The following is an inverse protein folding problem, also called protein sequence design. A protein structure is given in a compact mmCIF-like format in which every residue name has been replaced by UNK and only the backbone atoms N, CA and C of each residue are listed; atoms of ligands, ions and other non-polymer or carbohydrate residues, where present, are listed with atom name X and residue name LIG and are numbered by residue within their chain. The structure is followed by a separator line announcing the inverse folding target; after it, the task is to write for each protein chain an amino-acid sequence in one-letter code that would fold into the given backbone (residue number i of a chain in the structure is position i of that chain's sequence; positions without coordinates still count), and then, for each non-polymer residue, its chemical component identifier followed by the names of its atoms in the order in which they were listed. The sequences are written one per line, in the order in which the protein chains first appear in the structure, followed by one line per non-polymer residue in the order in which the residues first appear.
data_IF_403521897505
#
_entry.id   IF_403521897505
#
_cell.length_a   1.000
_cell.length_b   1.000
_cell.length_c   1.000
_cell.angle_alpha   90.00
_cell.angle_beta   90.00
_cell.angle_gamma   90.00
#
_symmetry.space_group_name_H-M   'P 1'
#
loop_
_entity.id
_entity.type
_entity.pdbx_description
1 polymer ?
#
# COMPACT_ATOMS: atom_id res chain seq x y z
N UNK A 1 26.18 90.43 -6.72
CA UNK A 1 26.36 89.45 -7.98
C UNK A 1 26.55 88.29 -7.42
N UNK A 2 25.18 87.57 -6.81
CA UNK A 2 25.42 86.10 -5.84
C UNK A 2 25.27 84.97 -6.84
N UNK A 3 25.84 83.95 -6.90
CA UNK A 3 25.45 83.07 -8.08
C UNK A 3 24.65 81.50 -7.12
N UNK A 4 23.75 80.97 -7.50
CA UNK A 4 23.08 80.18 -6.28
C UNK A 4 23.29 78.64 -6.62
N UNK A 5 24.17 77.95 -6.03
CA UNK A 5 24.84 76.68 -6.69
C UNK A 5 23.62 75.69 -6.49
N UNK A 6 22.69 74.50 -7.18
CA UNK A 6 21.58 73.43 -6.98
C UNK A 6 22.24 72.43 -6.46
N UNK A 7 21.41 71.93 -5.12
CA UNK A 7 21.83 71.21 -3.98
C UNK A 7 20.86 70.02 -4.91
N UNK A 8 21.60 68.59 -5.06
CA UNK A 8 21.15 67.12 -5.56
C UNK A 8 20.40 66.36 -4.61
N UNK A 9 19.28 66.38 -5.01
CA UNK A 9 18.30 65.10 -4.49
C UNK A 9 19.03 63.85 -4.21
N UNK A 10 19.17 63.17 -3.30
CA UNK A 10 19.86 61.48 -3.34
C UNK A 10 18.31 60.81 -2.59
N UNK A 11 17.89 60.20 -3.97
CA UNK A 11 16.45 58.98 -4.00
C UNK A 11 17.43 58.07 -3.29
N UNK A 12 16.55 57.75 -1.98
CA UNK A 12 16.82 56.31 -1.36
C UNK A 12 16.45 55.18 -2.18
N UNK A 13 16.51 54.27 -2.39
CA UNK A 13 16.17 53.41 -2.73
C UNK A 13 15.72 52.27 -1.89
N UNK A 14 14.75 52.09 -1.72
CA UNK A 14 13.87 50.88 -0.64
C UNK A 14 14.57 49.61 -1.22
N UNK A 15 15.33 48.86 -0.13
CA UNK A 15 15.76 47.52 -0.48
C UNK A 15 14.13 45.98 -0.69
N UNK A 16 14.15 45.55 -2.09
CA UNK A 16 13.40 44.63 -1.80
C UNK A 16 13.48 43.27 -1.31
N UNK A 17 12.91 42.98 -0.15
CA UNK A 17 12.93 41.88 0.38
C UNK A 17 12.86 40.51 -0.28
N UNK A 18 14.22 39.97 -0.44
CA UNK A 18 14.20 38.38 -1.22
C UNK A 18 13.24 37.65 0.01
N UNK A 19 11.99 36.43 -0.42
CA UNK A 19 11.59 36.01 0.04
C UNK A 19 12.79 34.74 0.59
N UNK A 20 12.52 34.19 2.25
CA UNK A 20 13.33 33.55 2.27
C UNK A 20 13.15 31.72 2.03
N UNK A 21 14.01 31.17 1.70
CA UNK A 21 13.85 29.64 1.20
C UNK A 21 12.93 28.73 2.21
N UNK A 22 12.76 28.97 3.36
CA UNK A 22 12.21 28.51 4.02
C UNK A 22 10.63 28.62 3.82
N UNK A 23 10.28 29.65 2.92
CA UNK A 23 8.63 29.43 2.70
C UNK A 23 8.34 28.66 1.27
N UNK A 24 9.00 28.71 0.73
CA UNK A 24 9.44 28.02 -0.48
C UNK A 24 9.01 26.41 -0.43
N UNK A 25 9.49 25.57 0.58
CA UNK A 25 9.69 24.61 0.78
C UNK A 25 8.46 23.92 1.58
N UNK A 26 7.67 24.93 2.32
CA UNK A 26 6.43 24.20 2.83
C UNK A 26 5.35 24.35 1.51
N UNK A 27 5.38 25.47 0.92
CA UNK A 27 4.49 25.57 -0.46
C UNK A 27 4.60 23.95 -0.83
N UNK A 28 5.79 23.90 -1.49
CA UNK A 28 5.84 22.58 -2.06
C UNK A 28 5.93 21.43 -1.63
N UNK A 29 5.38 21.14 -0.11
CA UNK A 29 5.25 20.47 0.94
C UNK A 29 3.78 20.14 0.65
N UNK A 30 2.96 21.55 0.54
CA UNK A 30 1.41 21.58 0.68
C UNK A 30 0.66 21.31 -0.79
N UNK A 31 1.30 21.32 -1.52
CA UNK A 31 1.04 21.03 -3.12
C UNK A 31 1.30 19.71 -3.17
N UNK A 32 2.12 19.00 -2.70
CA UNK A 32 2.25 17.58 -2.90
C UNK A 32 1.68 16.95 -2.12
N UNK A 33 1.21 16.81 -0.97
CA UNK A 33 -0.12 16.61 0.04
C UNK A 33 -0.81 17.27 -0.51
N UNK A 34 -1.91 18.34 -1.13
CA UNK A 34 -3.24 18.61 -2.11
C UNK A 34 -2.71 17.75 -3.73
N UNK A 35 -2.06 17.42 -3.78
CA UNK A 35 -1.84 16.33 -4.73
C UNK A 35 -2.16 15.17 -4.99
N UNK A 36 -1.61 14.48 -3.31
CA UNK A 36 -1.80 13.40 -2.93
C UNK A 36 -3.11 13.03 -2.69
N UNK A 37 -3.74 14.12 -1.46
CA UNK A 37 -4.90 14.04 -1.42
C UNK A 37 -6.44 13.79 -2.64
N UNK A 38 -5.81 14.51 -3.88
CA UNK A 38 -6.47 14.39 -5.08
C UNK A 38 -6.49 13.21 -5.51
N UNK A 39 -5.52 12.79 -6.05
CA UNK A 39 -4.94 10.96 -6.21
C UNK A 39 -6.28 10.12 -5.53
N UNK A 40 -6.02 10.52 -4.36
CA UNK A 40 -6.78 9.76 -2.70
C UNK A 40 -8.40 10.03 -3.22
N UNK A 41 -8.93 10.86 -3.73
CA UNK A 41 -10.01 11.45 -4.18
C UNK A 41 -10.78 10.62 -5.82
N UNK A 42 -10.02 10.38 -6.46
CA UNK A 42 -9.99 9.72 -7.70
C UNK A 42 -10.12 8.71 -8.07
N UNK A 43 -9.19 7.50 -6.69
CA UNK A 43 -9.71 6.37 -6.79
C UNK A 43 -10.63 5.71 -5.92
N UNK A 44 -11.63 6.96 -5.19
CA UNK A 44 -12.76 6.10 -4.36
C UNK A 44 -13.95 6.00 -5.68
N UNK A 45 -13.94 5.21 -6.69
CA UNK A 45 -15.21 4.55 -7.17
C UNK A 45 -15.95 3.91 -6.44
N UNK A 46 -16.95 3.79 -6.44
CA UNK A 46 -18.35 2.92 -5.69
C UNK A 46 -17.37 1.68 -6.11
N UNK A 47 -17.79 0.53 -4.93
CA UNK A 47 -17.64 -1.09 -4.97
C UNK A 47 -18.04 -1.29 -6.15
N UNK A 48 -17.13 -2.41 -7.03
CA UNK A 48 -18.04 -3.08 -8.30
C UNK A 48 -18.90 -3.86 -7.10
N UNK A 49 -20.06 -4.19 -8.26
CA UNK A 49 -21.62 -4.78 -7.69
C UNK A 49 -21.20 -5.60 -7.75
N UNK A 50 -21.86 -7.04 -7.64
CA UNK A 50 -21.28 -8.29 -7.65
C UNK A 50 -22.32 -8.59 -9.32
N UNK A 51 -22.21 -8.16 -9.94
CA UNK A 51 -22.61 -8.22 -11.59
C UNK A 51 -21.63 -7.26 -12.41
N UNK A 52 -20.58 -6.85 -11.76
CA UNK A 52 -19.26 -6.28 -12.16
C UNK A 52 -18.38 -7.33 -11.95
N UNK A 53 -18.23 -8.09 -10.51
CA UNK A 53 -17.32 -8.44 -10.72
C UNK A 53 -17.01 -9.75 -10.72
N UNK A 54 -18.27 -10.46 -11.02
CA UNK A 54 -18.80 -11.79 -11.54
C UNK A 54 -18.52 -12.59 -13.37
N UNK A 55 -18.15 -11.12 -13.53
CA UNK A 55 -17.88 -11.19 -14.98
C UNK A 55 -16.30 -10.42 -15.41
N UNK A 56 -15.50 -10.35 -14.13
CA UNK A 56 -14.19 -10.21 -14.38
C UNK A 56 -13.53 -11.53 -14.95
N UNK A 57 -12.46 -10.93 -15.36
CA UNK A 57 -11.57 -12.60 -15.87
C UNK A 57 -10.23 -12.53 -15.67
N UNK A 58 -9.52 -11.51 -14.48
CA UNK A 58 -8.83 -11.20 -14.16
C UNK A 58 -8.92 -10.81 -12.91
N UNK A 59 -7.72 -11.39 -11.85
CA UNK A 59 -7.22 -11.27 -10.67
C UNK A 59 -6.03 -10.84 -10.05
N UNK A 60 -5.60 -9.35 -9.24
CA UNK A 60 -4.64 -8.58 -9.45
C UNK A 60 -4.20 -9.01 -7.86
N UNK A 61 -2.72 -9.96 -7.66
CA UNK A 61 -2.73 -10.72 -6.60
C UNK A 61 -1.10 -9.65 -5.84
N UNK A 62 -1.44 -9.43 -5.00
CA UNK A 62 -0.39 -8.80 -4.04
C UNK A 62 0.30 -9.33 -2.59
N UNK A 63 -0.53 -10.47 -2.48
CA UNK A 63 -0.09 -11.34 -1.23
C UNK A 63 0.05 -12.68 -0.88
N UNK A 64 -1.22 -13.30 -0.50
CA UNK A 64 -1.29 -14.53 0.09
C UNK A 64 -1.82 -15.14 -1.53
N UNK A 65 -2.53 -14.68 -2.21
CA UNK A 65 -2.89 -15.19 -3.63
C UNK A 65 -1.61 -15.01 -4.66
N UNK A 66 -0.73 -14.77 -4.30
CA UNK A 66 0.52 -14.92 -5.15
C UNK A 66 0.59 -16.37 -4.82
N UNK A 67 0.84 -17.08 -3.47
CA UNK A 67 1.81 -18.53 -3.06
C UNK A 67 0.29 -19.68 -2.77
N UNK A 68 -0.90 -18.86 -2.93
CA UNK A 68 -2.06 -19.56 -2.35
C UNK A 68 -3.17 -19.27 -2.92
N UNK A 69 -3.48 -18.99 -4.36
CA UNK A 69 -4.61 -18.21 -5.05
C UNK A 69 -5.88 -19.53 -4.76
N UNK A 70 -6.01 -20.36 -4.47
CA UNK A 70 -6.94 -21.06 -4.45
C UNK A 70 -8.14 -21.67 -5.26
N UNK A 71 -7.77 -20.90 -6.15
CA UNK A 71 -8.25 -20.95 -7.62
C UNK A 71 -7.66 -21.45 -8.92
N UNK A 72 -8.18 -22.27 -9.94
CA UNK A 72 -7.37 -22.75 -11.17
C UNK A 72 -7.51 -21.25 -12.14
N UNK A 73 -5.98 -21.21 -12.74
CA UNK A 73 -6.27 -20.30 -13.74
C UNK A 73 -5.62 -20.88 -14.97
N UNK A 74 -5.57 -20.05 -15.82
CA UNK A 74 -5.61 -20.55 -17.20
C UNK A 74 -4.10 -19.68 -17.68
N UNK A 75 -4.13 -18.43 -17.32
CA UNK A 75 -3.03 -17.44 -17.83
C UNK A 75 -2.24 -16.74 -16.45
N UNK A 76 -0.97 -16.38 -16.31
CA UNK A 76 -0.73 -15.65 -15.39
C UNK A 76 0.69 -14.64 -16.02
N UNK A 77 0.68 -13.37 -15.25
CA UNK A 77 1.91 -12.04 -15.61
C UNK A 77 2.37 -12.11 -14.41
N UNK A 78 3.33 -11.08 -13.83
CA UNK A 78 3.95 -10.38 -13.52
C UNK A 78 3.51 -8.65 -13.84
N UNK A 79 3.07 -8.11 -13.42
CA UNK A 79 2.51 -6.86 -13.85
C UNK A 79 2.93 -5.99 -12.38
N UNK A 80 2.87 -4.35 -12.67
CA UNK A 80 2.87 -3.19 -12.10
C UNK A 80 1.52 -2.31 -12.18
N UNK A 81 0.80 -2.12 -10.47
CA UNK A 81 0.20 -1.03 -10.41
C UNK A 81 0.61 0.11 -9.93
N UNK A 82 -0.21 1.71 -10.15
CA UNK A 82 0.15 2.39 -10.01
C UNK A 82 -0.75 3.16 -8.78
N UNK A 83 -0.43 3.64 -7.84
CA UNK A 83 -1.60 4.51 -6.76
C UNK A 83 -1.83 3.53 -5.28
N UNK A 84 -1.00 2.66 -5.53
CA UNK A 84 -1.43 1.67 -4.84
C UNK A 84 0.24 0.91 -3.97
N UNK A 85 0.68 0.42 -2.98
CA UNK A 85 1.68 0.13 -2.53
C UNK A 85 1.70 -1.23 -1.77
N UNK A 86 2.25 -1.81 -1.39
CA UNK A 86 1.84 -3.46 -0.62
C UNK A 86 2.32 -3.09 0.96
N UNK A 87 1.71 -2.84 2.02
CA UNK A 87 1.75 -3.28 3.38
C UNK A 87 1.42 -3.45 4.15
N UNK A 88 1.87 -3.84 5.50
CA UNK A 88 1.33 -4.55 6.76
C UNK A 88 0.67 -3.22 7.28
N UNK A 89 -0.68 -3.77 6.75
CA UNK A 89 -2.03 -2.62 7.62
C UNK A 89 -3.46 -3.15 7.81
N UNK A 90 -3.42 -4.22 8.03
CA UNK A 90 -4.65 -5.06 7.91
C UNK A 90 -4.78 -5.99 9.44
N UNK A 91 -5.61 -5.70 9.95
CA UNK A 91 -5.24 -6.22 11.23
C UNK A 91 -5.85 -8.16 10.90
N UNK A 92 -5.37 -8.83 11.59
CA UNK A 92 -6.01 -10.21 11.74
C UNK A 92 -5.95 -11.02 13.03
N UNK A 93 -6.96 -10.73 13.16
CA UNK A 93 -7.80 -11.80 14.24
C UNK A 93 -7.85 -13.10 14.07
N UNK A 94 -7.78 -13.67 13.63
CA UNK A 94 -8.20 -15.44 13.29
C UNK A 94 -7.16 -15.70 12.49
N UNK A 95 -6.90 -15.25 11.06
CA UNK A 95 -6.10 -16.11 10.63
C UNK A 95 -4.31 -16.24 10.92
N UNK A 96 -3.82 -14.95 11.69
CA UNK A 96 -2.62 -14.28 11.61
C UNK A 96 -2.45 -14.32 13.13
N UNK A 97 -3.38 -14.18 13.59
CA UNK A 97 -3.50 -13.78 15.08
C UNK A 97 -5.02 -14.21 15.69
N UNK A 98 -5.00 -13.51 17.57
CA UNK A 98 -6.52 -13.98 17.86
C UNK A 98 -6.99 -12.48 18.26
N UNK A 99 -8.57 -12.58 18.38
CA UNK A 99 -8.96 -11.22 19.20
C UNK A 99 -8.09 -10.74 20.45
N UNK A 100 -7.78 -11.61 20.93
CA UNK A 100 -6.97 -10.73 22.36
C UNK A 100 -5.11 -10.48 21.82
N UNK A 101 -4.65 -11.17 20.86
CA UNK A 101 -3.51 -11.00 19.95
C UNK A 101 -3.62 -10.97 18.31
N UNK A 102 -4.04 -9.51 18.22
CA UNK A 102 -3.98 -9.36 16.46
C UNK A 102 -2.95 -9.68 16.06
N UNK A 103 -2.85 -10.45 14.75
CA UNK A 103 -1.37 -10.12 13.78
C UNK A 103 -2.11 -9.36 12.40
N UNK A 104 -0.79 -9.44 12.07
CA UNK A 104 -0.95 -8.41 11.03
C UNK A 104 -1.12 -8.81 9.67
N UNK A 105 -1.51 -8.49 8.51
CA UNK A 105 -1.26 -8.93 7.11
C UNK A 105 -1.34 -8.43 5.96
N UNK A 106 -0.96 -8.69 4.76
CA UNK A 106 -0.48 -7.24 3.89
C UNK A 106 -2.33 -6.75 3.18
N UNK A 107 -2.09 -5.72 3.06
CA UNK A 107 -3.03 -4.88 2.04
C UNK A 107 -2.40 -3.70 0.95
N UNK A 108 -3.21 -3.79 0.28
CA UNK A 108 -2.94 -2.78 -0.51
C UNK A 108 -3.19 -1.14 -0.21
N UNK A 109 -1.98 -0.29 -0.02
CA UNK A 109 -2.64 0.97 0.78
C UNK A 109 -2.19 2.04 -0.14
N UNK A 110 -2.56 3.43 0.14
CA UNK A 110 -2.68 4.32 -0.61
C UNK A 110 -1.24 4.67 -0.90
N UNK A 111 -1.17 5.21 -2.45
CA UNK A 111 0.07 6.10 -2.88
C UNK A 111 0.85 4.72 -3.39
N UNK A 112 2.01 5.34 -4.20
CA UNK A 112 3.04 4.77 -4.85
C UNK A 112 3.05 3.36 -5.67
N UNK A 113 3.65 2.63 -5.91
CA UNK A 113 3.38 1.48 -6.90
C UNK A 113 3.06 0.15 -6.02
N UNK A 114 3.21 -0.89 -6.57
CA UNK A 114 2.98 -2.21 -6.36
C UNK A 114 3.00 -3.33 -7.70
N UNK A 115 4.32 -4.24 -7.50
CA UNK A 115 4.38 -5.18 -8.43
C UNK A 115 3.90 -6.57 -7.37
N UNK A 116 3.32 -7.04 -8.68
CA UNK A 116 2.22 -8.36 -8.27
C UNK A 116 2.05 -9.32 -9.49
N UNK A 117 1.18 -9.99 -9.36
CA UNK A 117 0.31 -11.22 -10.01
C UNK A 117 -0.35 -10.56 -10.55
N UNK A 118 -1.12 -10.60 -12.07
CA UNK A 118 -2.21 -10.95 -12.31
C UNK A 118 -2.43 -11.86 -13.06
N UNK A 119 -3.70 -13.08 -12.59
CA UNK A 119 -4.02 -14.14 -13.11
C UNK A 119 -5.30 -14.09 -13.86
N UNK A 120 -5.17 -14.44 -14.88
CA UNK A 120 -6.55 -15.14 -15.50
C UNK A 120 -7.33 -16.26 -15.26
N UNK A 121 -8.28 -16.13 -14.24
CA UNK A 121 -9.39 -17.39 -14.00
C UNK A 121 -9.76 -18.43 -14.95
N UNK A 122 -9.69 -19.62 -14.33
CA UNK A 122 -10.12 -20.60 -15.49
C UNK A 122 -11.57 -20.29 -16.36
N UNK A 123 -11.45 -20.14 -17.89
CA UNK A 123 -12.09 -19.74 -18.41
C UNK A 123 -13.95 -20.91 -18.14
N UNK A 124 -15.05 -20.56 -17.98
CA UNK A 124 -15.82 -21.02 -17.94
C UNK A 124 -16.24 -21.01 -16.72
N UNK A 125 -15.38 -20.64 -15.31
CA UNK A 125 -15.61 -20.74 -13.97
C UNK A 125 -15.72 -19.06 -13.68
N UNK A 126 -15.43 -18.34 -14.06
CA UNK A 126 -15.55 -17.05 -13.71
C UNK A 126 -16.33 -16.50 -12.93
N UNK A 127 -17.71 -16.23 -13.00
CA UNK A 127 -18.47 -16.42 -11.96
C UNK A 127 -18.10 -16.61 -10.24
N UNK A 128 -18.32 -18.27 -10.24
CA UNK A 128 -17.95 -18.75 -9.49
C UNK A 128 -16.25 -18.73 -8.41
N UNK A 129 -15.25 -18.39 -9.58
CA UNK A 129 -14.09 -18.33 -8.87
C UNK A 129 -13.82 -16.45 -8.29
N UNK A 130 -14.69 -15.97 -9.15
CA UNK A 130 -15.17 -14.22 -8.18
C UNK A 130 -16.06 -14.22 -7.14
N UNK A 131 -16.72 -15.20 -6.72
CA UNK A 131 -17.85 -14.82 -5.63
C UNK A 131 -16.62 -15.72 -4.79
N UNK A 132 -16.05 -16.50 -4.97
CA UNK A 132 -15.33 -17.58 -3.88
C UNK A 132 -14.47 -16.23 -3.40
N UNK A 133 -13.51 -15.41 -4.03
CA UNK A 133 -12.38 -14.81 -3.95
C UNK A 133 -13.21 -13.44 -2.97
N UNK A 134 -13.83 -13.16 -3.78
CA UNK A 134 -14.99 -11.75 -3.06
C UNK A 134 -15.19 -12.35 -1.70
N UNK A 135 -15.57 -13.28 -1.34
CA UNK A 135 -16.09 -13.95 -0.09
C UNK A 135 -14.96 -14.08 0.61
N UNK A 136 -13.99 -14.47 0.31
CA UNK A 136 -12.57 -14.47 1.09
C UNK A 136 -12.41 -13.40 1.73
N UNK A 137 -12.28 -12.48 1.00
CA UNK A 137 -11.53 -11.10 0.88
C UNK A 137 -12.61 -10.39 1.78
N UNK A 138 -13.82 -10.46 1.54
CA UNK A 138 -15.06 -9.57 2.38
C UNK A 138 -15.87 -10.03 3.92
N UNK A 139 -14.62 -10.91 4.03
CA UNK A 139 -15.40 -11.80 5.44
C UNK A 139 -14.92 -10.91 6.96
N UNK A 140 -14.49 -9.60 6.38
CA UNK A 140 -14.86 -8.07 7.47
C UNK A 140 -14.22 -7.09 6.15
N UNK A 141 -15.21 -6.07 6.60
CA UNK A 141 -14.87 -4.88 5.82
C UNK A 141 -14.05 -4.02 6.18
N UNK A 142 -12.24 -4.80 6.00
CA UNK A 142 -11.51 -4.33 5.65
C UNK A 142 -10.95 -3.83 4.65
N UNK A 143 -11.06 -4.45 3.99
CA UNK A 143 -10.83 -4.73 2.08
C UNK A 143 -12.06 -4.08 1.22
N UNK A 144 -11.52 -3.10 0.41
CA UNK A 144 -12.75 -2.92 -0.20
C UNK A 144 -12.37 -3.34 -1.75
N UNK A 145 -13.44 -3.72 -2.36
CA UNK A 145 -12.59 -4.32 -4.18
C UNK A 145 -12.93 -3.24 -4.85
N UNK A 146 -12.06 -3.55 -5.63
CA UNK A 146 -11.40 -2.22 -6.94
C UNK A 146 -10.97 -3.12 -7.85
N UNK A 147 -11.48 -2.58 -9.22
CA UNK A 147 -11.14 -2.74 -10.19
C UNK A 147 -9.93 -2.11 -10.99
N UNK A 148 -8.79 -2.44 -11.46
CA UNK A 148 -7.83 -1.66 -12.21
C UNK A 148 -7.56 -1.71 -13.59
N UNK A 149 -6.79 -1.13 -14.38
CA UNK A 149 -6.66 -1.21 -15.80
C UNK A 149 -4.97 -1.61 -15.28
N UNK A 150 -5.05 -2.84 -16.41
CA UNK A 150 -3.34 -3.41 -16.05
C UNK A 150 -3.25 -3.83 -17.72
N UNK A 151 -1.87 -3.11 -18.40
CA UNK A 151 -1.15 -3.42 -19.33
C UNK A 151 -0.65 -4.58 -18.99
N UNK A 152 -0.39 -5.56 -19.82
CA UNK A 152 -0.13 -6.84 -20.18
C UNK A 152 1.76 -6.92 -20.75
N UNK A 153 2.48 -7.45 -20.64
CA UNK A 153 3.70 -7.53 -20.77
C UNK A 153 3.80 -7.78 -22.61
N UNK A 154 2.20 -8.62 -22.87
CA UNK A 154 2.00 -8.56 -24.56
C UNK A 154 1.68 -7.53 -24.92
N UNK A 155 1.20 -6.38 -24.37
CA UNK A 155 0.74 -5.35 -25.22
C UNK A 155 -0.76 -5.22 -25.02
N UNK A 156 -1.74 -6.43 -24.41
CA UNK A 156 -2.73 -6.24 -24.08
C UNK A 156 -3.18 -5.47 -22.91
N UNK A 157 -4.06 -4.93 -22.66
CA UNK A 157 -5.31 -4.13 -21.56
C UNK A 157 -5.99 -4.75 -21.19
N UNK A 158 -6.16 -5.09 -19.75
CA UNK A 158 -7.23 -5.86 -19.36
C UNK A 158 -7.56 -5.36 -17.99
N UNK A 159 -8.76 -5.50 -17.35
CA UNK A 159 -8.85 -4.82 -16.53
C UNK A 159 -9.32 -6.37 -15.00
N UNK A 160 -8.54 -5.97 -13.89
CA UNK A 160 -8.34 -6.96 -12.92
C UNK A 160 -9.32 -6.61 -11.41
N UNK A 161 -9.41 -7.34 -11.03
CA UNK A 161 -9.96 -7.32 -9.89
C UNK A 161 -8.88 -7.29 -8.65
N UNK A 162 -9.20 -6.52 -7.69
CA UNK A 162 -8.15 -6.41 -6.74
C UNK A 162 -9.03 -5.97 -5.37
N UNK A 163 -8.04 -6.07 -4.34
CA UNK A 163 -8.69 -5.56 -2.60
C UNK A 163 -7.80 -4.75 -2.16
N UNK A 164 -7.97 -3.37 -1.89
CA UNK A 164 -7.25 -2.27 -1.47
C UNK A 164 -7.73 -2.14 0.39
N UNK A 165 -6.76 -1.49 0.99
CA UNK A 165 -7.11 -1.55 2.14
C UNK A 165 -8.08 -0.55 2.65
N UNK A 166 -9.28 -0.06 3.98
CA UNK A 166 -10.25 0.89 3.85
C UNK A 166 -9.07 1.55 5.19
N UNK A 167 -8.64 2.35 4.84
CA UNK A 167 -8.66 3.28 5.61
C UNK A 167 -9.76 3.95 7.28
N UNK A 168 -10.59 3.95 7.03
CA UNK A 168 -11.59 4.02 7.32
C UNK A 168 -11.83 2.98 8.26
N UNK A 169 -11.81 1.75 8.12
CA UNK A 169 -12.31 0.84 9.15
C UNK A 169 -11.04 0.65 10.28
N UNK A 170 -11.31 1.36 11.37
CA UNK A 170 -10.64 1.43 12.75
C UNK A 170 -10.00 0.63 13.08
N UNK A 171 -11.36 -0.96 13.05
CA UNK A 171 -10.97 -1.99 13.93
C UNK A 171 -9.67 -2.87 12.51
N UNK A 172 -10.22 -3.19 11.42
CA UNK A 172 -9.35 -3.76 10.54
C UNK A 172 -8.68 -3.12 10.19
N UNK A 173 -8.24 -1.77 9.56
CA UNK A 173 -6.87 -1.30 9.18
C UNK A 173 -6.33 -0.54 10.88
N UNK A 174 -4.87 -0.94 10.06
CA UNK A 174 -3.71 -0.95 11.42
C UNK A 174 -2.85 0.95 11.05
N UNK A 175 -2.88 1.43 11.13
CA UNK A 175 -2.24 2.66 10.84
C UNK A 175 -1.00 2.99 11.79
N UNK A 176 -0.24 1.64 12.23
CA UNK A 176 0.56 1.76 13.70
C UNK A 176 1.87 2.27 13.00
N UNK A 177 2.67 2.57 13.90
CA UNK A 177 4.02 2.22 13.99
C UNK A 177 4.67 1.40 13.45
N UNK A 178 5.71 1.09 12.42
CA UNK A 178 6.64 -0.07 12.38
C UNK A 178 7.34 -1.08 13.38
N UNK A 179 7.22 -0.50 14.55
CA UNK A 179 7.46 -1.45 15.82
C UNK A 179 6.55 -2.44 15.99
N UNK A 180 5.47 -1.99 15.94
CA UNK A 180 3.96 -2.79 16.24
C UNK A 180 4.12 -3.75 15.17
N UNK A 181 4.69 -3.10 13.85
CA UNK A 181 4.67 -4.01 12.69
C UNK A 181 5.41 -5.51 13.02
N UNK A 182 6.40 -4.85 13.35
CA UNK A 182 7.55 -5.99 13.97
C UNK A 182 7.15 -7.11 14.92
N UNK A 183 7.12 -6.27 16.16
CA UNK A 183 6.19 -6.83 17.21
C UNK A 183 5.03 -8.13 16.97
N UNK A 184 4.25 -7.70 15.89
CA UNK A 184 2.96 -8.84 15.55
C UNK A 184 3.65 -9.72 14.46
N UNK A 185 4.51 -9.69 13.91
CA UNK A 185 5.36 -10.30 12.87
C UNK A 185 6.20 -11.16 13.98
N UNK A 186 6.56 -10.92 14.86
CA UNK A 186 7.58 -11.72 15.88
C UNK A 186 6.50 -12.72 16.47
N UNK A 187 5.50 -12.69 16.78
CA UNK A 187 5.30 -13.02 17.91
C UNK A 187 3.05 -13.44 17.97
N UNK A 188 2.45 -13.02 17.03
CA UNK A 188 1.58 -13.32 16.64
C UNK A 188 1.19 -14.89 15.85
N UNK A 189 0.08 -15.67 15.97
CA UNK A 189 0.14 -16.52 15.44
C UNK A 189 -1.51 -16.63 15.38
N UNK A 190 -2.44 -17.35 14.24
CA UNK A 190 -3.56 -17.53 14.27
C UNK A 190 -3.39 -19.07 13.56
N UNK A 191 -4.59 -19.34 13.15
CA UNK A 191 -5.54 -20.83 12.96
C UNK A 191 -4.52 -21.10 11.34
N UNK A 192 -4.05 -20.49 10.96
CA UNK A 192 -3.23 -20.80 9.46
C UNK A 192 -1.74 -20.31 9.50
N UNK A 193 -1.34 -20.22 11.11
CA UNK A 193 -0.10 -20.51 11.20
C UNK A 193 0.32 -19.08 11.56
N UNK A 194 1.46 -18.79 11.86
CA UNK A 194 2.50 -17.74 12.44
C UNK A 194 2.23 -16.49 11.26
N UNK A 195 2.73 -14.99 11.94
CA UNK A 195 2.95 -13.92 11.18
C UNK A 195 4.13 -14.29 10.38
N UNK A 196 5.10 -14.18 10.78
CA UNK A 196 6.19 -14.61 10.79
C UNK A 196 6.28 -15.73 9.23
N UNK A 197 5.61 -16.64 9.41
CA UNK A 197 5.52 -17.44 8.08
C UNK A 197 4.93 -17.05 6.98
N UNK A 198 3.92 -16.24 7.25
CA UNK A 198 3.13 -15.38 6.55
C UNK A 198 4.29 -14.23 5.56
N UNK A 199 5.19 -13.78 6.16
CA UNK A 199 6.02 -12.95 6.03
C UNK A 199 6.75 -13.21 4.97
N UNK A 200 7.24 -14.17 5.33
CA UNK A 200 8.30 -15.01 4.43
C UNK A 200 7.83 -15.84 3.42
N UNK A 201 6.89 -16.21 3.52
CA UNK A 201 6.31 -17.09 1.89
C UNK A 201 5.69 -16.03 1.79
N UNK A 202 5.53 -15.15 1.56
CA UNK A 202 5.20 -14.03 0.41
C UNK A 202 6.86 -13.00 -0.05
N UNK A 203 7.52 -13.25 0.80
CA UNK A 203 8.91 -12.81 0.07
C UNK A 203 9.23 -13.77 -0.89
N UNK A 204 9.17 -15.28 -0.58
CA UNK A 204 9.66 -16.15 -1.02
C UNK A 204 9.10 -16.29 -2.52
N UNK A 205 7.63 -16.11 -2.22
CA UNK A 205 7.01 -16.53 -3.58
C UNK A 205 7.03 -14.80 -4.68
N UNK A 206 7.44 -13.77 -3.83
CA UNK A 206 7.47 -12.68 -4.85
C UNK A 206 9.25 -12.81 -5.49
N UNK A 207 9.70 -13.52 -4.87
CA UNK A 207 11.39 -13.75 -5.46
C UNK A 207 11.37 -14.69 -6.56
N UNK A 208 10.31 -15.36 -6.79
CA UNK A 208 10.17 -16.47 -7.57
C UNK A 208 10.10 -15.74 -8.95
N UNK A 209 9.13 -15.19 -8.67
CA UNK A 209 9.11 -13.90 -10.19
C UNK A 209 9.67 -12.76 -10.51
N UNK A 210 11.06 -12.81 -9.40
CA UNK A 210 12.08 -11.30 -9.57
C UNK A 210 11.49 -9.99 -9.17
N UNK A 211 10.65 -10.24 -7.88
CA UNK A 211 10.21 -9.47 -7.69
C UNK A 211 10.64 -8.54 -6.46
N UNK A 212 11.35 -8.15 -6.01
CA UNK A 212 12.07 -7.33 -4.93
C UNK A 212 11.40 -6.00 -4.17
N UNK A 213 10.63 -6.70 -3.07
CA UNK A 213 9.67 -5.32 -2.47
C UNK A 213 10.60 -5.03 -1.51
N UNK A 214 11.37 -3.20 -1.30
CA UNK A 214 12.44 -3.43 -0.36
C UNK A 214 11.65 -2.82 1.12
N UNK A 215 9.94 -2.73 0.84
CA UNK A 215 9.36 -2.44 2.40
C UNK A 215 9.51 -3.95 3.12
N UNK A 216 9.45 -5.41 2.50
CA UNK A 216 8.96 -6.47 2.74
C UNK A 216 10.24 -6.87 3.26
N UNK A 217 11.45 -6.70 2.17
CA UNK A 217 13.35 -7.24 2.88
C UNK A 217 13.06 -6.58 3.69
N UNK A 218 13.36 -4.98 3.97
CA UNK A 218 13.83 -4.27 5.21
C UNK A 218 12.77 -4.91 6.59
N UNK A 219 11.25 -5.24 6.59
CA UNK A 219 10.46 -5.65 7.78
C UNK A 219 11.30 -6.85 8.00
N UNK A 220 11.42 -7.99 7.54
CA UNK A 220 12.08 -9.43 7.46
C UNK A 220 13.66 -9.34 8.16
N UNK A 221 14.18 -8.75 7.55
CA UNK A 221 15.48 -8.30 8.06
C UNK A 221 15.41 -8.00 9.30
N UNK A 222 14.41 -7.00 9.82
CA UNK A 222 14.78 -6.23 11.50
C UNK A 222 13.74 -7.89 11.80
N UNK A 223 13.16 -8.22 11.85
CA UNK A 223 12.53 -9.08 12.36
C UNK A 223 13.49 -10.35 12.98
N UNK A 224 14.12 -10.91 12.39
CA UNK A 224 15.43 -11.40 12.26
C UNK A 224 16.36 -11.09 13.42
N UNK A 225 16.44 -9.94 13.34
CA UNK A 225 17.63 -9.00 14.58
C UNK A 225 16.42 -9.10 15.69
N UNK A 226 17.43 -9.74 16.95
CA UNK A 226 17.39 -10.17 18.38
C UNK A 226 17.09 -8.31 18.60
N UNK A 227 15.74 -8.44 18.84
CA UNK A 227 15.56 -7.04 19.90
C UNK A 227 16.35 -7.03 21.09
N UNK A 228 16.90 -5.59 21.13
CA UNK A 228 18.01 -5.37 22.31
C UNK A 228 17.01 -4.82 23.38
N UNK A 229 17.00 -6.18 23.96
CA UNK A 229 16.62 -5.91 25.11
C UNK A 229 16.99 -5.43 26.16
N UNK A 230 16.82 -3.96 26.09
CA UNK A 230 16.87 -2.90 27.86
C UNK A 230 17.58 -3.83 28.88
N UNK A 231 18.73 -3.52 29.01
CA UNK A 231 19.48 -4.22 30.21
C UNK A 231 18.50 -3.55 31.23
N UNK A 232 17.87 -4.83 32.06
CA UNK A 232 17.16 -3.96 33.48
C UNK A 232 18.77 -3.49 34.19
N UNK A 233 18.92 -2.40 34.83
CA UNK A 233 19.56 -1.80 35.89
C UNK A 233 19.28 -2.85 36.94
N UNK A 234 20.30 -3.83 37.37
CA UNK A 234 20.37 -4.48 38.28
C UNK A 234 20.29 -3.41 39.53
N UNK A 235 19.09 -3.89 40.44
CA UNK A 235 19.31 -2.84 42.02
C UNK A 235 19.57 -3.60 42.71
#
# INVERSE_FOLDING_TARGET
MSVATPVSRSSHATPQATPSPVVTSALQGAAQAATTAATRQRAYTAPPTPAVYQRMEWVFAYGSLIWNPEFDFDERHKVRIEGYHRAFCINSHTYRGTPDAPGVVLGLDCGGSCEGIVYRVRRGQEADIMDRIYQREMVSEVYRPLVVDIPLPDGRQVQALTFIACQEDLHGYLPGPRSEVLRRLRECTGCRGSNREYALNTQAALREWGIHDPYLDALIAEMDTPSAQGSRPDC
#
